data_IF_860772800924
#
_entry.id   IF_860772800924
#
_cell.length_a   1.000
_cell.length_b   1.000
_cell.length_c   1.000
_cell.angle_alpha   90.00
_cell.angle_beta   90.00
_cell.angle_gamma   90.00
#
_symmetry.space_group_name_H-M   'P 1'
#
loop_
_entity.id
_entity.type
_entity.pdbx_description
1 polymer ?
#
# COMPACT_ATOMS: atom_id res chain seq x y z
N UNK A 1 -21.55 -30.59 -22.09
CA UNK A 1 -21.82 -29.03 -21.39
C UNK A 1 -21.41 -29.43 -19.81
N UNK A 2 -20.44 -28.37 -19.51
CA UNK A 2 -20.04 -28.20 -17.85
C UNK A 2 -19.12 -27.28 -18.65
N UNK A 3 -19.00 -25.81 -17.67
CA UNK A 3 -17.82 -24.47 -18.21
C UNK A 3 -16.94 -24.61 -17.57
N UNK A 4 -15.93 -23.71 -18.08
CA UNK A 4 -14.70 -23.31 -17.60
C UNK A 4 -14.83 -22.54 -16.53
N UNK A 5 -14.23 -22.95 -15.07
CA UNK A 5 -14.35 -21.94 -13.98
C UNK A 5 -13.34 -21.34 -14.01
N UNK A 6 -13.93 -19.94 -13.61
CA UNK A 6 -13.43 -18.36 -13.67
C UNK A 6 -11.73 -18.63 -12.99
N UNK A 7 -11.30 -17.56 -14.03
CA UNK A 7 -9.79 -17.29 -13.23
C UNK A 7 -9.90 -16.79 -11.89
N UNK A 8 -9.04 -17.27 -11.12
CA UNK A 8 -8.37 -16.75 -9.78
C UNK A 8 -7.27 -15.54 -10.41
N UNK A 9 -8.39 -14.10 -10.77
CA UNK A 9 -7.54 -12.77 -10.67
C UNK A 9 -7.85 -11.91 -9.28
N UNK A 10 -7.22 -12.73 -7.94
CA UNK A 10 -7.32 -11.90 -6.68
C UNK A 10 -6.20 -12.14 -6.31
N UNK A 11 -5.51 -11.22 -6.39
CA UNK A 11 -5.17 -10.02 -5.25
C UNK A 11 -3.46 -11.27 -4.68
N UNK A 12 -1.95 -11.48 -5.44
CA UNK A 12 -1.19 -11.34 -4.91
C UNK A 12 -1.30 -11.72 -3.27
N UNK A 13 -1.32 -12.59 -2.50
CA UNK A 13 -1.49 -12.30 -1.01
C UNK A 13 -0.09 -11.88 -0.50
N UNK A 14 -0.64 -10.65 0.22
CA UNK A 14 0.76 -10.15 0.94
C UNK A 14 1.16 -11.48 1.82
N UNK A 15 1.11 -12.38 2.14
CA UNK A 15 1.31 -13.72 2.68
C UNK A 15 3.41 -13.67 3.31
N UNK A 16 3.60 -12.24 3.58
CA UNK A 16 5.07 -12.94 4.44
C UNK A 16 4.62 -11.54 5.54
N UNK A 17 3.99 -11.86 6.59
CA UNK A 17 3.69 -10.65 7.68
C UNK A 17 4.57 -11.61 8.83
N UNK A 18 5.80 -10.96 9.01
CA UNK A 18 6.73 -11.43 10.14
C UNK A 18 7.92 -10.85 9.66
N UNK A 19 8.66 -10.52 9.22
CA UNK A 19 9.82 -9.55 8.39
C UNK A 19 9.23 -7.67 8.57
N UNK A 20 9.14 -7.04 9.46
CA UNK A 20 9.23 -5.53 9.62
C UNK A 20 10.01 -5.15 8.49
N UNK A 21 9.44 -4.51 7.29
CA UNK A 21 10.68 -4.06 6.02
C UNK A 21 11.64 -3.10 6.69
N UNK A 22 12.49 -3.21 6.16
CA UNK A 22 13.32 -1.79 6.22
C UNK A 22 12.63 -0.09 6.37
N UNK A 23 11.64 -0.24 5.53
CA UNK A 23 10.51 1.14 5.98
C UNK A 23 10.27 1.33 6.99
N UNK A 24 9.92 0.31 7.77
CA UNK A 24 9.34 0.12 9.25
C UNK A 24 10.32 1.13 10.18
N UNK A 25 12.00 1.27 9.95
CA UNK A 25 12.69 1.98 10.68
C UNK A 25 12.13 3.28 9.95
N UNK A 26 11.92 3.76 8.85
CA UNK A 26 11.96 4.87 7.98
C UNK A 26 10.49 5.45 8.59
N UNK A 27 10.97 7.30 8.99
CA UNK A 27 9.87 7.99 9.32
C UNK A 27 8.28 8.29 8.42
N UNK A 28 7.06 7.77 8.52
CA UNK A 28 6.22 8.04 7.39
C UNK A 28 6.13 9.60 7.11
N UNK A 29 6.79 10.58 7.36
CA UNK A 29 6.80 12.23 7.07
C UNK A 29 7.81 12.20 6.23
N UNK A 30 9.30 10.81 6.15
CA UNK A 30 10.12 11.11 4.66
C UNK A 30 9.20 10.49 3.61
N UNK A 31 8.23 10.04 3.48
CA UNK A 31 7.58 9.97 2.48
C UNK A 31 6.70 10.68 1.69
N UNK A 32 6.37 11.85 2.35
CA UNK A 32 5.54 12.74 2.49
C UNK A 32 6.22 14.03 1.42
N UNK A 33 5.68 14.62 0.23
CA UNK A 33 6.02 15.50 -0.88
C UNK A 33 6.87 14.39 -1.81
N UNK A 34 7.60 13.22 -1.50
CA UNK A 34 7.75 12.42 -2.43
C UNK A 34 6.80 12.22 -3.69
N UNK A 35 7.16 11.60 -4.95
CA UNK A 35 6.52 11.03 -5.74
C UNK A 35 5.76 9.85 -5.66
N UNK A 36 4.79 9.54 -6.17
CA UNK A 36 4.90 8.05 -6.31
C UNK A 36 5.42 6.95 -5.91
N UNK A 37 6.42 6.92 -7.08
CA UNK A 37 7.11 6.37 -7.70
C UNK A 37 8.90 6.23 -6.77
N UNK A 38 8.60 7.15 -5.88
CA UNK A 38 10.01 7.47 -4.82
C UNK A 38 9.59 6.65 -3.77
N UNK A 39 8.45 7.32 -3.21
CA UNK A 39 7.78 6.24 -2.27
C UNK A 39 7.62 5.13 -2.66
N UNK A 40 7.05 3.82 -3.40
CA UNK A 40 7.28 2.98 -3.50
C UNK A 40 8.46 2.49 -3.84
N UNK A 41 9.58 2.70 -3.94
CA UNK A 41 10.97 2.55 -4.37
C UNK A 41 11.31 2.62 -2.71
N UNK A 42 10.75 3.06 -2.25
CA UNK A 42 11.44 3.39 -0.61
C UNK A 42 10.50 2.58 0.05
N UNK A 43 9.80 1.78 0.09
CA UNK A 43 8.54 0.38 0.15
C UNK A 43 8.98 -0.41 -0.17
N UNK A 44 9.45 -0.94 -1.18
CA UNK A 44 10.11 -1.51 -1.43
C UNK A 44 10.30 -2.98 -0.86
N UNK A 45 9.61 -4.36 -0.61
CA UNK A 45 9.84 -5.38 0.06
C UNK A 45 9.53 -4.92 1.39
N UNK A 46 7.87 -4.02 1.44
CA UNK A 46 7.49 -3.37 2.89
C UNK A 46 5.92 -3.88 2.15
N UNK A 47 4.80 -4.16 3.18
CA UNK A 47 3.25 -4.15 2.71
C UNK A 47 2.63 -2.79 2.65
N UNK A 48 2.62 -1.93 1.82
CA UNK A 48 1.67 -1.09 1.85
C UNK A 48 0.71 -0.63 0.39
N UNK A 49 -0.17 0.33 0.91
CA UNK A 49 -1.38 0.53 -0.05
C UNK A 49 -1.59 2.02 -0.45
N UNK A 50 -1.99 2.56 -1.53
CA UNK A 50 -2.70 3.99 -1.68
C UNK A 50 -3.84 3.52 -1.09
N UNK A 51 -4.51 4.63 -0.04
CA UNK A 51 -6.03 4.57 0.59
C UNK A 51 -6.87 5.55 -0.05
N UNK A 52 -5.42 6.91 -0.35
CA UNK A 52 -6.59 8.18 -1.25
C UNK A 52 -5.32 8.13 -2.44
N UNK A 53 -5.99 8.63 -4.15
CA UNK A 53 -4.88 9.20 -5.21
C UNK A 53 -6.58 10.47 -5.94
N UNK A 54 -5.42 11.39 -5.68
CA UNK A 54 -5.84 12.96 -6.17
C UNK A 54 -7.31 12.92 -5.88
N UNK A 55 -7.50 12.61 -4.46
CA UNK A 55 -9.15 12.85 -3.66
C UNK A 55 -10.43 11.68 -3.87
N UNK A 56 -9.56 10.77 -4.45
CA UNK A 56 -10.58 9.46 -4.54
C UNK A 56 -9.98 8.78 -3.51
N UNK A 57 -10.69 8.21 -2.76
CA UNK A 57 -10.93 7.28 -1.70
C UNK A 57 -10.98 6.11 -1.56
N UNK A 58 -9.77 5.14 -1.76
CA UNK A 58 -9.56 3.52 -2.11
C UNK A 58 -9.93 2.66 -0.67
N UNK A 59 -11.57 1.65 -1.13
CA UNK A 59 -11.95 1.50 0.03
C UNK A 59 -10.94 0.43 0.73
N UNK A 60 -10.00 0.66 1.39
CA UNK A 60 -9.81 -0.41 2.40
C UNK A 60 -11.00 -1.33 3.63
N UNK A 61 -10.47 -2.25 3.21
CA UNK A 61 -11.08 -3.69 4.34
C UNK A 61 -10.64 -3.37 5.70
N UNK A 62 -11.05 -3.52 6.58
CA UNK A 62 -10.96 -3.36 8.07
C UNK A 62 -10.00 -4.26 8.85
N UNK A 63 -9.14 -4.84 7.99
CA UNK A 63 -8.17 -5.36 7.85
C UNK A 63 -7.02 -4.72 8.73
N UNK A 64 -6.94 -4.81 10.36
CA UNK A 64 -5.81 -3.55 11.00
C UNK A 64 -4.68 -4.74 10.63
N UNK A 65 -3.31 -3.72 10.18
CA UNK A 65 -1.86 -4.27 9.98
C UNK A 65 -1.12 -3.01 10.80
N UNK A 66 -0.72 -2.89 11.82
CA UNK A 66 0.62 -2.15 11.90
C UNK A 66 1.60 -1.90 11.48
N UNK A 67 2.32 -3.03 10.37
CA UNK A 67 3.11 -2.76 9.45
C UNK A 67 2.90 -2.41 8.19
N UNK A 68 1.39 -2.45 7.72
CA UNK A 68 0.91 -1.71 6.70
C UNK A 68 0.61 -0.29 6.90
N UNK A 69 1.75 0.50 5.86
CA UNK A 69 1.21 1.30 5.16
C UNK A 69 0.19 2.08 4.54
N UNK A 70 -0.56 3.06 4.36
CA UNK A 70 -1.67 3.73 3.94
C UNK A 70 -0.87 5.04 3.41
N UNK A 71 -1.02 5.15 2.10
CA UNK A 71 -0.24 6.22 1.56
C UNK A 71 -1.41 7.24 0.56
N UNK A 72 -1.92 8.38 1.09
CA UNK A 72 -2.72 9.74 0.47
C UNK A 72 -1.65 10.15 -0.79
N UNK A 73 -2.35 10.20 -1.70
CA UNK A 73 -1.05 10.40 -3.04
C UNK A 73 -2.24 11.55 -3.60
N UNK A 74 -1.54 12.54 -3.93
CA UNK A 74 -2.75 13.81 -5.07
C UNK A 74 -1.82 14.60 -5.88
N UNK A 75 -1.76 14.83 -7.11
CA UNK A 75 -1.18 15.36 -8.09
C UNK A 75 0.06 14.87 -8.38
N UNK A 76 0.17 13.24 -7.88
CA UNK A 76 1.54 12.67 -8.16
C UNK A 76 2.01 12.29 -7.21
N UNK A 77 2.06 13.02 -5.87
CA UNK A 77 3.10 13.12 -4.60
C UNK A 77 1.96 12.70 -3.46
N UNK A 78 3.24 12.14 -2.53
CA UNK A 78 2.27 11.15 -1.63
C UNK A 78 2.02 12.67 -0.47
N UNK A 79 0.62 12.46 0.04
CA UNK A 79 0.38 13.78 1.20
C UNK A 79 0.37 13.67 2.60
N UNK A 80 0.34 12.54 2.76
CA UNK A 80 -0.43 12.02 3.97
C UNK A 80 0.29 10.19 4.11
N UNK A 81 0.85 9.68 4.98
CA UNK A 81 1.16 8.73 4.76
C UNK A 81 0.54 8.08 6.71
N UNK A 82 -0.19 6.97 6.96
CA UNK A 82 -0.87 6.24 8.00
C UNK A 82 -0.57 5.00 8.20
N UNK A 83 -0.10 4.47 9.23
CA UNK A 83 -0.21 3.03 9.70
C UNK A 83 -1.42 2.82 10.13
N UNK A 84 -2.07 1.12 9.88
CA UNK A 84 -3.61 0.68 10.14
C UNK A 84 -4.25 -0.31 9.22
#
# INVERSE_FOLDING_TARGET
>A
MDEPVVSPQAETHAADSAAGCAADKQEDNALVGKTEQQATALLSGCVWRIGERDGEQFAGTMDYQEARRTLGIAAGKVTWVRRG
#
